data_IF_544850575822
#
_entry.id   IF_544850575822
#
_cell.length_a   1.000
_cell.length_b   1.000
_cell.length_c   1.000
_cell.angle_alpha   90.00
_cell.angle_beta   90.00
_cell.angle_gamma   90.00
#
_symmetry.space_group_name_H-M   'P 1'
#
loop_
_entity.id
_entity.type
_entity.pdbx_description
1 polymer ?
#
# COMPACT_ATOMS: atom_id res chain seq x y z
N UNK A 1 -4.00 -23.92 14.88
CA UNK A 1 -3.57 -23.54 13.81
C UNK A 1 -3.05 -21.92 13.95
N UNK A 2 -1.41 -21.94 13.91
CA UNK A 2 -1.16 -20.45 13.49
C UNK A 2 -1.37 -19.62 13.07
N UNK A 3 -2.17 -18.51 13.45
CA UNK A 3 -2.84 -17.36 12.69
C UNK A 3 -1.72 -17.02 11.51
N UNK A 4 -1.90 -17.29 10.24
CA UNK A 4 -0.61 -16.58 9.41
C UNK A 4 -1.00 -15.17 8.82
N UNK A 5 -0.29 -13.92 9.19
CA UNK A 5 -0.62 -12.94 9.15
C UNK A 5 -0.03 -12.55 8.03
N UNK A 6 -0.16 -12.17 6.93
CA UNK A 6 0.39 -11.28 5.88
C UNK A 6 -0.24 -9.97 6.02
N UNK A 7 0.71 -9.08 4.81
CA UNK A 7 0.56 -7.59 4.83
C UNK A 7 0.67 -7.07 3.73
N UNK A 8 -0.09 -6.17 2.82
CA UNK A 8 0.27 -5.61 1.66
C UNK A 8 0.91 -3.93 1.86
N UNK A 9 2.02 -3.56 1.48
CA UNK A 9 1.96 -2.26 1.42
C UNK A 9 1.78 -1.28 -0.15
N UNK A 10 1.44 -0.58 -0.73
CA UNK A 10 1.29 -0.16 -1.89
C UNK A 10 1.64 1.21 -1.48
N UNK A 11 2.65 1.40 -2.85
CA UNK A 11 3.52 3.17 -3.24
C UNK A 11 4.66 3.20 -2.00
N UNK A 12 5.52 2.16 -1.50
CA UNK A 12 6.84 2.36 -1.08
C UNK A 12 7.78 3.29 -1.65
N UNK A 13 8.35 4.20 -1.13
CA UNK A 13 9.21 5.18 -2.00
C UNK A 13 10.66 4.70 -1.56
N UNK A 14 10.62 5.58 -0.05
CA UNK A 14 12.19 5.37 0.61
C UNK A 14 11.89 4.19 1.57
N UNK A 15 12.56 3.46 1.89
CA UNK A 15 13.05 2.58 2.69
C UNK A 15 13.35 2.73 4.44
N UNK A 16 13.70 3.78 4.69
CA UNK A 16 13.68 4.83 5.94
C UNK A 16 12.28 5.30 6.48
N UNK A 17 11.25 4.95 5.66
CA UNK A 17 9.92 5.39 5.71
C UNK A 17 9.07 4.24 5.07
N UNK A 18 9.24 2.88 5.43
CA UNK A 18 8.22 1.69 5.17
C UNK A 18 7.11 2.15 6.03
N UNK A 19 6.11 1.94 5.41
CA UNK A 19 4.86 1.94 6.09
C UNK A 19 4.68 0.68 7.16
N UNK A 20 4.28 1.21 8.50
CA UNK A 20 3.98 0.34 9.68
C UNK A 20 2.56 -0.62 9.62
N UNK A 21 2.94 -1.50 8.83
CA UNK A 21 2.15 -3.01 8.48
C UNK A 21 1.34 -3.38 9.51
N UNK A 22 2.17 -3.35 10.34
CA UNK A 22 1.94 -4.29 12.13
C UNK A 22 0.87 -3.82 13.05
N UNK A 23 0.27 -2.63 12.16
CA UNK A 23 -0.39 -1.67 13.61
C UNK A 23 -1.93 -2.07 12.67
N UNK A 24 -2.61 -1.89 13.46
CA UNK A 24 -4.20 -2.12 13.64
C UNK A 24 -4.83 -1.55 14.33
N UNK A 25 -6.11 -1.31 14.14
CA UNK A 25 -7.07 -0.09 14.97
C UNK A 25 -6.60 -0.50 16.26
N UNK A 26 -7.06 0.69 17.37
CA UNK A 26 -7.14 0.60 18.83
C UNK A 26 -5.85 0.82 19.45
N UNK A 27 -4.25 1.21 18.74
CA UNK A 27 -3.47 1.09 18.99
C UNK A 27 -2.49 -0.47 19.18
N UNK A 28 -3.71 -1.50 18.66
CA UNK A 28 -2.94 -3.10 18.49
C UNK A 28 -2.00 -3.37 17.68
N UNK A 29 -0.85 -4.18 18.01
CA UNK A 29 -0.24 -4.55 16.87
C UNK A 29 -0.10 -5.54 16.84
N UNK A 30 0.74 -6.68 15.31
CA UNK A 30 -0.23 -7.63 14.86
C UNK A 30 0.98 -8.06 14.29
N UNK A 31 2.54 -9.19 14.23
CA UNK A 31 3.26 -9.25 13.98
C UNK A 31 2.98 -9.82 12.05
N UNK A 32 3.92 -9.24 11.25
CA UNK A 32 3.07 -9.62 10.09
C UNK A 32 4.60 -10.53 9.52
N UNK A 33 3.95 -11.80 9.10
CA UNK A 33 5.51 -13.07 8.84
C UNK A 33 5.49 -13.18 7.67
N UNK A 34 4.54 -12.06 6.91
CA UNK A 34 4.55 -12.08 5.18
C UNK A 34 3.99 -10.90 4.46
N UNK A 35 4.92 -10.71 4.59
CA UNK A 35 4.75 -8.69 3.84
C UNK A 35 5.54 -8.82 2.69
N UNK A 36 4.33 -8.27 1.76
CA UNK A 36 5.09 -7.68 0.20
C UNK A 36 4.89 -6.20 0.12
N UNK A 37 5.86 -5.81 -0.08
CA UNK A 37 5.97 -4.40 0.09
C UNK A 37 5.85 -4.08 -1.85
N UNK A 38 5.24 -3.08 -2.00
CA UNK A 38 5.00 -2.75 -3.54
C UNK A 38 5.57 -1.34 -3.63
N UNK A 39 6.51 -0.96 -4.61
CA UNK A 39 6.83 0.79 -5.44
C UNK A 39 6.69 0.77 -6.57
N UNK A 40 6.32 2.18 -7.15
CA UNK A 40 6.08 2.69 -8.78
C UNK A 40 7.58 2.39 -9.15
N UNK A 41 8.90 2.51 -8.58
CA UNK A 41 9.95 3.02 -9.60
C UNK A 41 10.29 1.16 -9.80
N UNK A 42 11.40 1.66 -10.51
CA UNK A 42 11.99 0.49 -11.22
C UNK A 42 13.08 -0.30 -9.61
N UNK A 43 13.58 -1.21 -10.27
CA UNK A 43 14.69 -1.85 -8.81
C UNK A 43 16.14 -1.05 -9.20
N UNK A 44 16.30 -0.46 -10.07
CA UNK A 44 17.64 0.71 -10.41
C UNK A 44 17.13 2.14 -9.77
N UNK A 45 15.98 2.52 -10.06
CA UNK A 45 15.84 3.68 -9.07
C UNK A 45 15.47 3.62 -8.03
N UNK A 46 14.77 2.60 -7.64
CA UNK A 46 14.69 2.08 -6.19
C UNK A 46 16.07 2.23 -5.22
N UNK A 47 17.14 1.43 -5.95
CA UNK A 47 18.58 1.69 -5.32
C UNK A 47 19.49 2.76 -5.09
N UNK A 48 18.86 3.37 -6.40
CA UNK A 48 19.56 4.98 -5.87
C UNK A 48 18.87 5.89 -5.33
N UNK A 49 17.88 5.31 -4.80
CA UNK A 49 17.04 6.79 -3.78
C UNK A 49 17.24 5.74 -2.76
N UNK A 50 17.45 4.49 -2.46
CA UNK A 50 18.04 3.58 -0.65
C UNK A 50 19.53 3.45 -0.99
N UNK A 51 20.60 4.40 -0.82
CA UNK A 51 22.13 4.29 -1.04
C UNK A 51 22.03 3.15 0.25
N UNK A 52 23.08 2.02 0.02
CA UNK A 52 23.26 1.23 1.24
C UNK A 52 22.60 0.31 1.50
N UNK A 53 21.00 0.75 1.16
CA UNK A 53 19.87 -0.42 1.74
C UNK A 53 20.61 -1.95 0.84
N UNK A 54 20.75 -3.33 1.41
CA UNK A 54 20.98 -4.87 0.59
C UNK A 54 19.64 -5.32 0.15
N UNK A 55 20.07 -5.36 -0.95
CA UNK A 55 18.59 -6.34 -1.76
C UNK A 55 19.40 -7.72 -2.15
N UNK A 56 18.63 -8.79 -2.15
CA UNK A 56 18.80 -9.96 -3.14
C UNK A 56 17.74 -10.00 -3.95
N UNK A 57 17.76 -9.68 -5.29
CA UNK A 57 16.92 -9.53 -6.42
C UNK A 57 16.56 -11.13 -6.55
N UNK A 58 15.93 -11.62 -6.66
CA UNK A 58 14.82 -13.20 -7.35
C UNK A 58 13.88 -13.10 -8.41
N UNK A 59 14.12 -14.31 -9.21
CA UNK A 59 13.33 -14.67 -10.41
C UNK A 59 12.10 -15.79 -10.04
N UNK A 60 11.01 -15.98 -10.37
CA UNK A 60 10.86 -17.43 -10.22
C UNK A 60 10.45 -17.90 -11.76
N UNK A 61 11.16 -18.96 -11.80
CA UNK A 61 11.28 -19.56 -13.24
C UNK A 61 9.94 -20.10 -13.74
N UNK A 62 8.98 -20.22 -13.35
CA UNK A 62 7.88 -21.29 -13.50
C UNK A 62 6.97 -20.09 -13.89
N UNK A 63 6.87 -18.83 -13.40
CA UNK A 63 6.03 -17.87 -13.64
C UNK A 63 6.59 -16.63 -14.69
N UNK A 64 5.10 -16.59 -15.57
CA UNK A 64 5.54 -15.70 -16.45
C UNK A 64 4.88 -14.74 -16.01
N UNK A 65 5.40 -13.93 -15.19
CA UNK A 65 5.63 -12.72 -14.97
C UNK A 65 7.13 -11.80 -14.70
N UNK A 66 6.83 -10.48 -15.38
CA UNK A 66 7.94 -10.00 -15.81
C UNK A 66 7.97 -8.50 -14.95
N UNK A 67 8.04 -8.81 -13.63
CA UNK A 67 8.39 -7.72 -12.49
C UNK A 67 9.34 -8.48 -11.71
N UNK A 68 10.24 -6.99 -11.47
CA UNK A 68 11.87 -7.47 -10.64
C UNK A 68 10.73 -7.56 -8.97
N UNK A 69 11.91 -8.46 -9.00
CA UNK A 69 11.56 -8.39 -7.46
C UNK A 69 12.50 -8.94 -6.39
N UNK A 70 12.58 -8.54 -5.27
CA UNK A 70 13.76 -8.80 -3.94
C UNK A 70 13.84 -9.05 -2.92
N UNK A 71 14.47 -9.38 -2.04
CA UNK A 71 14.01 -9.54 -0.48
C UNK A 71 15.15 -8.28 -0.28
N UNK A 72 14.64 -7.77 1.03
CA UNK A 72 15.02 -6.36 1.72
C UNK A 72 14.36 -6.32 3.21
N UNK A 73 15.47 -6.66 4.41
CA UNK A 73 15.12 -7.01 5.11
C UNK A 73 14.05 -8.17 5.73
N UNK A 74 14.03 -9.40 5.04
CA UNK A 74 13.37 -10.30 5.04
C UNK A 74 11.90 -10.26 4.71
N UNK A 75 11.65 -8.58 4.09
CA UNK A 75 10.29 -8.81 2.97
C UNK A 75 10.40 -8.53 1.76
N UNK A 76 9.36 -9.30 0.80
CA UNK A 76 9.24 -9.24 -0.33
C UNK A 76 9.31 -7.96 -1.06
N UNK A 77 9.98 -7.29 -1.37
CA UNK A 77 9.69 -6.32 -2.93
C UNK A 77 9.39 -6.30 -3.73
N UNK A 78 8.27 -6.03 -4.40
CA UNK A 78 8.09 -6.12 -5.69
C UNK A 78 8.56 -4.58 -6.13
N UNK A 79 8.81 -4.50 -7.90
CA UNK A 79 9.05 -2.93 -8.36
C UNK A 79 8.28 -2.87 -9.65
N UNK A 80 8.17 -1.60 -9.71
CA UNK A 80 7.10 -1.14 -10.99
C UNK A 80 5.67 -1.54 -10.41
N UNK A 81 5.06 -1.51 -9.54
CA UNK A 81 3.73 -1.72 -9.49
C UNK A 81 3.02 -0.50 -9.18
N UNK A 82 2.16 -0.35 -10.26
CA UNK A 82 0.84 1.04 -10.36
C UNK A 82 -0.23 0.39 -9.45
N UNK A 83 -0.79 1.15 -8.19
CA UNK A 83 -1.83 0.35 -7.26
C UNK A 83 -3.21 0.30 -8.07
N UNK A 84 -3.18 1.29 -9.27
CA UNK A 84 -4.31 1.36 -10.00
C UNK A 84 -4.48 0.59 -11.61
N UNK A 85 -3.45 -0.55 -11.01
CA UNK A 85 -3.61 -1.43 -12.41
C UNK A 85 -3.61 -2.99 -11.97
N UNK A 86 -4.32 -3.60 -11.69
CA UNK A 86 -5.00 -4.80 -11.29
C UNK A 86 -3.87 -6.04 -11.54
N UNK A 87 -3.59 -6.15 -12.75
CA UNK A 87 -2.56 -6.95 -13.14
C UNK A 87 -1.33 -6.33 -12.09
N UNK A 88 -0.93 -5.51 -12.12
CA UNK A 88 0.40 -5.40 -10.94
C UNK A 88 0.10 -5.75 -10.04
N UNK A 89 -0.58 -5.55 -8.91
CA UNK A 89 -1.61 -5.95 -7.73
C UNK A 89 -1.35 -7.57 -7.81
N UNK A 90 -2.18 -8.51 -8.93
CA UNK A 90 -2.25 -9.72 -8.86
C UNK A 90 -0.99 -9.92 -9.08
N UNK A 91 -0.26 -9.19 -10.25
CA UNK A 91 1.32 -10.37 -10.29
C UNK A 91 2.24 -10.37 -9.14
N UNK A 92 2.18 -9.12 -8.10
CA UNK A 92 2.94 -9.02 -6.74
C UNK A 92 2.46 -9.46 -5.71
N UNK A 93 1.63 -9.56 -5.96
CA UNK A 93 0.84 -10.93 -4.97
C UNK A 93 1.37 -11.97 -5.31
N UNK A 94 1.34 -12.79 -6.54
CA UNK A 94 1.69 -13.83 -6.83
C UNK A 94 3.26 -14.11 -6.46
N UNK A 95 3.77 -13.22 -6.92
CA UNK A 95 5.47 -13.63 -6.40
C UNK A 95 5.44 -13.55 -5.00
N UNK A 96 5.06 -12.99 -4.29
CA UNK A 96 5.27 -12.80 -2.78
C UNK A 96 4.58 -14.32 -2.26
N UNK A 97 3.54 -14.75 -2.45
CA UNK A 97 2.44 -15.99 -2.08
C UNK A 97 3.54 -17.36 -2.41
N UNK A 98 3.90 -16.96 -3.77
CA UNK A 98 4.96 -18.07 -3.85
C UNK A 98 6.16 -18.38 -3.28
N UNK A 99 7.41 -16.91 -2.62
CA UNK A 99 8.15 -16.93 -2.47
C UNK A 99 7.55 -17.60 -0.40
N UNK A 100 6.63 -17.20 -0.08
CA UNK A 100 6.39 -17.38 1.33
C UNK A 100 5.46 -18.33 1.54
N UNK A 101 5.10 -19.17 0.00
CA UNK A 101 4.37 -20.69 -0.01
C UNK A 101 2.82 -20.21 1.33
N UNK A 102 2.42 -19.22 0.76
CA UNK A 102 1.11 -19.35 1.62
C UNK A 102 0.26 -18.55 0.37
N UNK A 103 -1.27 -19.11 0.54
CA UNK A 103 -2.18 -18.03 -0.29
C UNK A 103 -2.30 -17.04 -0.30
N UNK A 104 -2.48 -16.55 -1.48
CA UNK A 104 -3.12 -14.64 -1.89
C UNK A 104 -3.72 -14.36 -0.92
N UNK A 105 -4.83 -15.11 -0.44
CA UNK A 105 -5.44 -14.38 0.67
C UNK A 105 -4.47 -13.88 1.61
N UNK A 106 -3.47 -14.30 2.33
CA UNK A 106 -2.59 -13.92 3.62
C UNK A 106 -2.34 -13.12 2.74
N UNK A 107 -2.07 -12.58 1.60
CA UNK A 107 -1.11 -11.34 1.69
C UNK A 107 -1.91 -10.34 1.62
N UNK A 108 -2.87 -10.05 0.69
CA UNK A 108 -4.30 -9.34 0.31
C UNK A 108 -4.71 -9.02 1.90
N UNK A 109 -5.10 -9.98 2.71
CA UNK A 109 -5.98 -9.54 4.03
C UNK A 109 -6.13 -8.22 4.04
N UNK A 110 -4.84 -7.62 4.64
CA UNK A 110 -4.90 -6.11 4.98
C UNK A 110 -3.28 -5.74 4.19
N UNK A 111 -4.29 -4.71 3.65
CA UNK A 111 -3.46 -3.30 2.57
C UNK A 111 -3.29 -2.32 3.47
N UNK A 112 -2.17 -1.57 3.06
CA UNK A 112 -1.43 -0.61 3.77
C UNK A 112 -0.93 0.46 2.79
N UNK A 113 -1.49 1.65 2.78
CA UNK A 113 -1.01 3.38 2.12
C UNK A 113 -0.56 4.48 3.16
N UNK A 114 0.50 5.13 2.78
CA UNK A 114 0.47 6.11 3.36
C UNK A 114 0.82 7.21 2.58
N UNK A 115 0.08 8.16 2.66
CA UNK A 115 0.11 9.19 2.35
C UNK A 115 0.00 9.23 0.41
N UNK A 116 -0.84 8.40 -0.63
CA UNK A 116 -1.00 8.36 -1.71
C UNK A 116 -0.88 9.32 -2.26
N UNK A 117 -0.79 9.99 -3.44
CA UNK A 117 -0.61 11.32 -3.61
C UNK A 117 -0.38 10.75 -5.66
N UNK A 118 -1.33 11.86 -6.24
CA UNK A 118 -1.38 11.53 -7.74
C UNK A 118 0.06 12.46 -7.72
N UNK A 119 0.34 12.26 -9.39
CA UNK A 119 1.50 12.55 -10.02
C UNK A 119 1.40 14.22 -10.19
N UNK A 120 2.47 14.98 -10.15
CA UNK A 120 2.23 16.79 -11.04
C UNK A 120 1.39 17.46 -9.81
N UNK A 121 0.99 16.76 -8.33
CA UNK A 121 0.13 17.76 -7.44
C UNK A 121 0.68 19.37 -7.39
N UNK A 122 2.17 19.46 -7.99
CA UNK A 122 2.51 20.70 -7.98
C UNK A 122 1.40 21.81 -8.55
N UNK A 123 1.34 21.40 -9.78
CA UNK A 123 0.66 22.04 -11.25
C UNK A 123 -0.85 21.89 -11.08
N UNK A 124 -1.57 22.03 -9.50
CA UNK A 124 -2.64 21.87 -9.81
C UNK A 124 -3.65 22.69 -8.37
N UNK A 125 -4.45 23.07 -8.63
CA UNK A 125 -5.32 23.99 -7.69
C UNK A 125 -5.62 22.98 -6.91
N UNK A 126 -5.86 23.67 -5.49
CA UNK A 126 -6.40 23.02 -4.45
C UNK A 126 -7.28 21.75 -4.82
N UNK A 127 -8.41 22.53 -5.11
CA UNK A 127 -9.84 21.68 -5.55
C UNK A 127 -9.77 20.27 -6.55
N UNK A 128 -8.92 20.84 -7.72
CA UNK A 128 -8.47 19.89 -8.85
C UNK A 128 -7.63 18.92 -7.70
N UNK A 129 -6.36 18.94 -7.09
CA UNK A 129 -5.56 18.29 -6.53
C UNK A 129 -6.41 17.16 -5.40
N UNK A 130 -7.70 17.56 -4.58
CA UNK A 130 -8.46 17.00 -3.82
C UNK A 130 -9.42 16.00 -4.52
N UNK A 131 -9.83 16.32 -5.84
CA UNK A 131 -10.54 15.34 -6.91
C UNK A 131 -9.73 14.55 -7.28
N UNK A 132 -8.71 14.96 -8.01
CA UNK A 132 -7.49 13.62 -8.31
C UNK A 132 -6.95 12.35 -7.39
N UNK A 133 -6.90 13.06 -5.94
CA UNK A 133 -6.38 12.16 -5.11
C UNK A 133 -7.64 11.47 -4.68
N UNK A 134 -9.05 11.92 -4.65
CA UNK A 134 -10.44 11.17 -4.44
C UNK A 134 -10.44 9.92 -5.51
N UNK A 135 -10.18 10.18 -6.84
CA UNK A 135 -9.88 9.84 -7.69
C UNK A 135 -9.20 8.57 -7.55
N UNK A 136 -8.44 8.96 -7.41
CA UNK A 136 -6.87 7.64 -7.10
C UNK A 136 -7.20 6.53 -5.86
N UNK A 137 -7.39 7.05 -4.97
CA UNK A 137 -8.16 6.32 -3.78
C UNK A 137 -9.59 5.35 -4.38
N UNK A 138 -10.08 5.60 -4.76
CA UNK A 138 -11.42 5.21 -5.28
C UNK A 138 -10.83 4.11 -6.63
N UNK A 139 -10.09 4.58 -7.17
CA UNK A 139 -9.27 3.62 -8.19
C UNK A 139 -8.97 2.54 -7.76
N UNK A 140 -7.78 2.60 -6.56
CA UNK A 140 -7.36 1.46 -5.81
C UNK A 140 -8.35 0.71 -5.06
N UNK A 141 -9.06 1.12 -4.86
CA UNK A 141 -10.30 0.26 -3.92
C UNK A 141 -10.72 -0.97 -5.34
N UNK A 142 -11.03 -0.33 -6.06
CA UNK A 142 -11.32 -0.85 -7.10
C UNK A 142 -10.83 -1.88 -7.72
N UNK A 143 -9.53 -1.08 -8.11
CA UNK A 143 -8.61 -1.96 -8.44
C UNK A 143 -8.50 -3.37 -7.51
N UNK A 144 -7.69 -3.10 -6.02
CA UNK A 144 -8.01 -4.02 -5.16
C UNK A 144 -9.28 -5.21 -4.66
N UNK A 145 -10.17 -4.59 -5.56
CA UNK A 145 -11.66 -5.89 -4.93
C UNK A 145 -11.34 -6.40 -6.78
N UNK A 146 -10.83 -6.00 -8.19
CA UNK A 146 -10.86 -5.98 -8.93
C UNK A 146 -9.55 -7.57 -8.96
N UNK A 147 -8.69 -7.02 -8.42
CA UNK A 147 -7.26 -8.34 -8.20
C UNK A 147 -7.24 -9.13 -7.66
N UNK A 148 -8.17 -9.17 -6.11
CA UNK A 148 -8.92 -10.15 -5.32
C UNK A 148 -9.79 -10.75 -5.87
N UNK A 149 -10.68 -10.56 -6.66
CA UNK A 149 -11.36 -11.36 -7.75
C UNK A 149 -10.60 -12.41 -8.48
N UNK A 150 -9.76 -11.87 -9.44
CA UNK A 150 -8.79 -13.02 -10.28
C UNK A 150 -7.79 -13.48 -9.78
N UNK A 151 -7.36 -13.56 -8.26
CA UNK A 151 -6.78 -14.66 -7.25
C UNK A 151 -7.51 -15.31 -7.07
N UNK A 152 -9.37 -15.36 -7.39
CA UNK A 152 -9.98 -16.03 -5.99
C UNK A 152 -10.65 -15.95 -4.81
N UNK A 153 -9.99 -14.52 -4.66
CA UNK A 153 -10.48 -14.49 -3.24
C UNK A 153 -11.60 -13.79 -2.93
N UNK A 154 -12.51 -14.29 -1.63
CA UNK A 154 -14.00 -13.73 -1.03
C UNK A 154 -13.85 -13.24 -0.52
N UNK A 155 -12.81 -13.92 0.78
CA UNK A 155 -12.76 -13.20 2.25
C UNK A 155 -12.77 -11.22 2.09
N UNK A 156 -13.19 -10.72 3.51
CA UNK A 156 -12.89 -8.98 3.17
C UNK A 156 -11.62 -8.75 3.30
N UNK A 157 -11.43 -7.68 2.88
CA UNK A 157 -9.99 -7.04 2.61
C UNK A 157 -10.20 -5.91 3.27
N UNK A 158 -9.20 -5.87 4.14
CA UNK A 158 -9.08 -4.32 4.59
C UNK A 158 -7.88 -3.23 4.50
N UNK A 159 -8.35 -2.16 4.13
CA UNK A 159 -7.27 -1.12 3.13
C UNK A 159 -7.55 -0.05 4.22
N UNK A 160 -5.86 0.00 4.89
CA UNK A 160 -5.42 0.77 6.27
C UNK A 160 -5.02 2.49 5.31
N UNK A 161 -5.09 3.21 5.40
CA UNK A 161 -4.23 4.43 5.16
C UNK A 161 -4.24 5.18 6.36
N UNK A 162 -2.92 5.71 6.60
CA UNK A 162 -2.63 6.46 7.30
C UNK A 162 -2.16 8.32 6.03
N UNK A 163 -3.56 9.05 6.64
CA UNK A 163 -3.62 10.28 6.54
C UNK A 163 -3.94 11.19 7.51
N UNK A 164 -3.97 12.71 7.30
CA UNK A 164 -4.31 13.09 8.53
C UNK A 164 -5.84 13.59 8.26
N UNK A 165 -6.75 13.79 9.07
CA UNK A 165 -7.99 14.69 9.06
C UNK A 165 -8.13 15.73 8.00
N UNK A 166 -7.15 16.90 8.41
CA UNK A 166 -6.92 17.86 7.80
C UNK A 166 -6.04 17.78 6.84
N UNK A 167 -5.46 17.05 6.00
CA UNK A 167 -4.44 16.95 4.56
C UNK A 167 -5.66 17.59 3.96
N UNK A 168 -5.11 19.36 3.15
CA UNK A 168 -5.61 20.03 2.52
C UNK A 168 -5.39 18.99 1.04
N UNK A 169 -4.49 18.09 0.65
CA UNK A 169 -4.52 17.78 -0.60
C UNK A 169 -5.57 16.15 -0.77
N UNK A 170 -6.31 15.77 0.35
CA UNK A 170 -7.34 14.79 0.70
C UNK A 170 -7.71 14.64 2.20
N UNK A 171 -8.79 15.44 2.45
CA UNK A 171 -9.67 15.81 3.99
C UNK A 171 -9.85 14.38 4.02
N UNK A 172 -10.18 14.29 5.70
CA UNK A 172 -10.71 12.97 6.03
C UNK A 172 -12.46 12.59 5.34
N UNK A 173 -12.91 13.29 5.11
CA UNK A 173 -14.32 13.29 4.56
C UNK A 173 -14.15 13.40 3.09
N UNK A 174 -13.36 13.70 2.44
CA UNK A 174 -12.85 13.42 1.25
C UNK A 174 -12.83 12.32 0.74
N UNK A 175 -11.52 11.76 1.65
CA UNK A 175 -11.20 10.23 1.93
C UNK A 175 -12.14 9.15 1.80
N UNK A 176 -12.91 9.23 3.05
CA UNK A 176 -14.18 8.21 3.56
C UNK A 176 -14.80 8.36 2.24
N UNK A 177 -15.24 9.20 2.01
CA UNK A 177 -15.96 9.36 0.55
C UNK A 177 -15.18 8.31 -0.80
N UNK A 178 -13.82 9.07 -0.90
CA UNK A 178 -13.32 8.04 -2.36
C UNK A 178 -13.28 6.78 -2.18
N UNK A 179 -13.26 6.57 -0.57
CA UNK A 179 -12.55 5.03 -0.85
C UNK A 179 -14.52 4.17 -0.53
N UNK A 180 -15.16 4.92 0.00
CA UNK A 180 -17.43 4.02 -0.47
C UNK A 180 -17.04 4.22 -1.43
N UNK A 181 -16.95 5.57 -2.39
CA UNK A 181 -17.26 4.86 -3.87
C UNK A 181 -16.26 4.32 -4.86
N UNK A 182 -15.25 3.90 -3.78
CA UNK A 182 -13.92 2.33 -4.13
C UNK A 182 -14.61 1.24 -4.04
N UNK A 183 -15.94 1.22 -3.14
CA UNK A 183 -16.43 -0.15 -3.06
C UNK A 183 -16.26 -0.38 -1.84
N UNK A 184 -15.78 0.33 -0.48
CA UNK A 184 -16.09 -0.25 0.57
C UNK A 184 -17.07 -0.07 1.48
N UNK A 185 -17.31 -1.41 2.64
CA UNK A 185 -18.71 -1.11 3.14
C UNK A 185 -18.65 -0.69 4.06
N UNK A 186 -17.70 -0.57 4.59
CA UNK A 186 -17.67 0.55 5.88
C UNK A 186 -15.73 1.29 5.61
N UNK A 187 -16.12 2.41 6.15
CA UNK A 187 -15.17 3.11 6.63
C UNK A 187 -15.28 4.16 8.38
N UNK A 188 -13.47 3.82 8.39
CA UNK A 188 -13.60 4.23 9.50
C UNK A 188 -11.89 4.94 10.12
N UNK A 189 -12.57 5.76 11.15
CA UNK A 189 -11.11 6.41 11.32
C UNK A 189 -10.55 5.77 12.79
N UNK A 190 -9.51 5.87 13.18
CA UNK A 190 -8.89 4.85 14.54
C UNK A 190 -9.30 6.37 15.24
N UNK A 191 -9.58 6.21 16.98
CA UNK A 191 -9.46 7.14 17.96
C UNK A 191 -8.26 7.66 17.92
N UNK A 192 -7.68 7.12 18.07
CA UNK A 192 -5.79 7.00 18.33
C UNK A 192 -5.20 7.92 16.96
N UNK A 193 -4.14 8.92 17.14
CA UNK A 193 -3.18 9.62 16.33
C UNK A 193 -1.79 8.82 16.45
N UNK A 194 -1.36 8.63 15.34
CA UNK A 194 0.19 7.78 15.38
C UNK A 194 1.06 8.73 14.54
N UNK A 195 2.24 8.71 15.20
CA UNK A 195 3.69 9.59 14.76
C UNK A 195 4.08 8.38 13.38
N UNK A 196 3.89 9.07 12.37
CA UNK A 196 4.44 8.28 10.90
C UNK A 196 5.80 9.58 10.58
N UNK A 197 6.82 8.71 9.89
CA UNK A 197 7.86 9.72 8.89
C UNK A 197 7.00 9.64 7.65
N UNK A 198 6.66 10.85 6.83
CA UNK A 198 6.38 11.38 5.46
C UNK A 198 7.70 11.80 4.94
N UNK A 199 7.79 11.40 3.75
CA UNK A 199 9.12 12.10 2.60
C UNK A 199 8.28 12.39 1.61
N UNK A 200 8.86 13.43 1.16
CA UNK A 200 8.58 14.11 -0.32
C UNK A 200 8.90 13.27 -1.47
N UNK A 201 7.93 13.23 -2.54
CA UNK A 201 7.97 12.68 -3.47
C UNK A 201 9.35 12.70 -4.06
N UNK A 202 9.94 13.61 -4.00
CA UNK A 202 11.47 14.01 -4.80
C UNK A 202 12.51 13.54 -3.78
N UNK A 203 12.16 12.89 -2.41
CA UNK A 203 13.24 12.55 -1.21
C UNK A 203 14.14 13.74 -0.78
N UNK A 204 13.66 15.18 -0.78
CA UNK A 204 14.27 16.52 -0.50
C UNK A 204 13.66 16.77 1.04
N UNK A 205 12.71 16.20 1.28
CA UNK A 205 11.94 16.45 2.46
C UNK A 205 11.56 15.46 3.27
N UNK A 206 11.78 15.59 4.65
CA UNK A 206 10.72 14.41 5.68
C UNK A 206 9.98 15.28 7.00
N UNK A 207 9.19 14.70 6.79
CA UNK A 207 8.07 15.23 8.18
C UNK A 207 7.47 13.66 9.11
N UNK A 208 7.87 14.30 10.33
CA UNK A 208 7.73 13.53 11.36
C UNK A 208 6.46 14.14 12.14
N UNK A 209 5.10 13.66 11.84
CA UNK A 209 3.68 14.18 12.13
C UNK A 209 2.70 13.26 12.76
N UNK A 210 1.96 13.58 13.54
CA UNK A 210 0.81 12.63 13.87
C UNK A 210 -0.60 12.90 13.07
N UNK A 211 -0.82 11.34 12.47
CA UNK A 211 -1.74 10.93 11.60
C UNK A 211 -2.78 10.32 12.08
N UNK A 212 -3.88 10.42 11.44
CA UNK A 212 -5.00 9.92 11.50
C UNK A 212 -4.56 8.09 10.33
N UNK A 213 -5.56 7.32 11.21
CA UNK A 213 -5.39 5.96 11.04
C UNK A 213 -6.78 5.82 10.02
N UNK A 214 -6.77 5.53 8.87
CA UNK A 214 -8.01 5.17 8.09
C UNK A 214 -8.22 4.08 7.95
N UNK A 215 -9.68 3.19 7.95
CA UNK A 215 -10.10 1.78 7.55
C UNK A 215 -11.23 1.61 6.92
N UNK A 216 -10.58 0.81 5.33
CA UNK A 216 -12.04 0.73 4.74
C UNK A 216 -11.41 -0.99 4.42
N UNK A 217 -13.52 -1.21 5.14
CA UNK A 217 -13.16 -2.79 4.52
C UNK A 217 -14.23 -3.45 3.68
N UNK A 218 -13.21 -3.72 2.36
CA UNK A 218 -14.05 -4.29 1.39
C UNK A 218 -14.10 -5.31 1.27
N UNK A 219 -14.98 -6.21 0.33
CA UNK A 219 -15.39 -7.96 0.23
C UNK A 219 -15.52 -7.68 -1.74
N UNK A 220 -14.46 -9.10 -2.08
CA UNK A 220 -14.10 -9.25 -3.06
C UNK A 220 -15.61 -9.96 -3.90
#
# INVERSE_FOLDING_TARGET
MQDRFGAMSLGESQYNFKTDVGLIFGRQRKDRQYVLRTTIHSLSVWKTRNPGVSTSPFKLKNMNIQKDAAVIDKEVWVFNINGTVSQDIVASVKLASQYYKVSPSVILSDIYAKNLNVDRENDMSNQSLIRANKDLYSNICKTIIQAARQLGISSEINFYVFSRNDNNKIPGEDLHEALTDGGAKHTKTDQYRYKVVAGSNDNSEFITQMTNFHMASMKA
#
